data_IF_799039710318
#
_entry.id   IF_799039710318
#
_cell.length_a   1.000
_cell.length_b   1.000
_cell.length_c   1.000
_cell.angle_alpha   90.00
_cell.angle_beta   90.00
_cell.angle_gamma   90.00
#
_symmetry.space_group_name_H-M   'P 1'
#
loop_
_entity.id
_entity.type
_entity.pdbx_description
1 polymer ?
#
# COMPACT_ATOMS: atom_id res chain seq x y z
N UNK A 1 -33.24 36.75 -54.73
CA UNK A 1 -32.91 35.58 -53.68
C UNK A 1 -31.71 35.26 -53.02
N UNK A 2 -30.56 35.76 -53.78
CA UNK A 2 -28.79 35.26 -53.35
C UNK A 2 -28.87 36.02 -52.23
N UNK A 3 -29.16 37.23 -51.91
CA UNK A 3 -28.92 37.67 -50.52
C UNK A 3 -29.60 37.46 -48.90
N UNK A 4 -30.46 36.52 -49.52
CA UNK A 4 -31.28 35.77 -48.14
C UNK A 4 -30.51 34.58 -47.61
N UNK A 5 -29.35 34.10 -48.16
CA UNK A 5 -29.24 32.57 -48.06
C UNK A 5 -27.51 33.11 -47.24
N UNK A 6 -27.34 34.61 -46.93
CA UNK A 6 -26.09 34.93 -46.75
C UNK A 6 -25.71 34.73 -44.81
N UNK A 7 -26.48 34.71 -44.16
CA UNK A 7 -26.98 34.73 -42.43
C UNK A 7 -26.77 33.29 -42.10
N UNK A 8 -27.61 32.56 -43.26
CA UNK A 8 -28.03 31.36 -42.88
C UNK A 8 -26.48 30.35 -42.52
N UNK A 9 -25.39 30.60 -44.20
CA UNK A 9 -24.44 30.29 -44.13
C UNK A 9 -23.18 30.74 -43.34
N UNK A 10 -23.27 31.85 -42.79
CA UNK A 10 -22.61 32.63 -41.55
C UNK A 10 -22.47 31.66 -40.31
N UNK A 11 -24.07 31.08 -39.74
CA UNK A 11 -24.43 30.75 -39.03
C UNK A 11 -23.63 29.35 -38.80
N UNK A 12 -24.33 28.34 -39.62
CA UNK A 12 -23.50 27.39 -39.84
C UNK A 12 -22.38 27.18 -39.82
N UNK A 13 -21.17 28.54 -40.27
CA UNK A 13 -20.05 28.62 -40.60
C UNK A 13 -19.49 28.24 -39.54
N UNK A 14 -20.02 29.74 -38.06
CA UNK A 14 -19.76 29.72 -37.23
C UNK A 14 -19.47 28.27 -35.81
N UNK A 15 -20.91 27.50 -35.72
CA UNK A 15 -21.13 26.61 -35.10
C UNK A 15 -20.12 25.00 -35.30
N UNK A 16 -20.45 25.22 -37.13
CA UNK A 16 -18.81 24.66 -37.73
C UNK A 16 -17.25 24.65 -36.67
N UNK A 17 -16.90 26.08 -36.87
CA UNK A 17 -16.21 26.56 -36.49
C UNK A 17 -15.66 25.88 -34.88
N UNK A 18 -16.48 26.21 -34.35
CA UNK A 18 -16.68 26.36 -32.47
C UNK A 18 -17.01 24.60 -32.11
N UNK A 19 -17.60 23.97 -33.20
CA UNK A 19 -17.83 22.38 -32.90
C UNK A 19 -16.26 21.37 -33.33
N UNK A 20 -15.78 21.90 -34.36
CA UNK A 20 -14.30 21.66 -34.98
C UNK A 20 -13.10 21.97 -33.36
N UNK A 21 -13.40 23.21 -32.88
CA UNK A 21 -12.63 23.89 -31.89
C UNK A 21 -12.67 22.52 -30.65
N UNK A 22 -14.54 22.83 -30.34
CA UNK A 22 -14.19 21.88 -29.18
C UNK A 22 -13.89 19.63 -29.16
N UNK A 23 -14.00 19.45 -30.43
CA UNK A 23 -13.43 18.74 -30.73
C UNK A 23 -11.74 18.52 -30.98
N UNK A 24 -11.59 18.87 -31.16
CA UNK A 24 -9.75 19.26 -31.24
C UNK A 24 -9.30 19.99 -29.74
N UNK A 25 -10.33 20.02 -28.88
CA UNK A 25 -9.59 20.83 -27.47
C UNK A 25 -10.03 19.50 -26.82
N UNK A 26 -10.81 18.26 -26.84
CA UNK A 26 -10.84 17.15 -26.65
C UNK A 26 -10.19 16.41 -26.35
N UNK A 27 -9.56 16.33 -27.92
CA UNK A 27 -8.75 15.38 -28.46
C UNK A 27 -7.49 16.20 -28.10
N UNK A 28 -7.20 17.03 -27.43
CA UNK A 28 -6.04 17.26 -27.01
C UNK A 28 -5.93 17.14 -25.77
N UNK A 29 -6.62 17.18 -24.79
CA UNK A 29 -6.80 16.70 -23.72
C UNK A 29 -7.03 15.04 -23.27
N UNK A 30 -7.75 14.49 -23.92
CA UNK A 30 -7.68 13.17 -24.15
C UNK A 30 -5.73 12.59 -23.61
N UNK A 31 -4.52 12.59 -24.25
CA UNK A 31 -3.64 12.25 -23.45
C UNK A 31 -3.49 12.57 -22.05
N UNK A 32 -3.97 13.83 -21.43
CA UNK A 32 -3.77 13.96 -20.27
C UNK A 32 -4.85 13.39 -18.81
N UNK A 33 -5.70 12.89 -19.94
CA UNK A 33 -7.16 12.48 -19.19
C UNK A 33 -6.43 10.57 -19.32
N UNK A 34 -6.37 9.97 -20.09
CA UNK A 34 -6.06 8.61 -20.62
C UNK A 34 -4.59 8.23 -20.15
N UNK A 35 -3.80 9.30 -19.48
CA UNK A 35 -2.46 8.86 -19.04
C UNK A 35 -2.81 8.27 -17.83
N UNK A 36 -2.36 6.63 -18.03
CA UNK A 36 -2.30 5.83 -16.57
C UNK A 36 -1.45 5.87 -15.55
N UNK A 37 -1.43 6.27 -14.99
CA UNK A 37 -0.49 6.48 -13.61
C UNK A 37 0.88 5.07 -13.75
N UNK A 38 1.72 5.83 -13.97
CA UNK A 38 3.36 4.93 -13.90
C UNK A 38 3.17 3.74 -12.50
N UNK A 39 3.71 2.62 -12.67
CA UNK A 39 3.71 2.14 -11.65
C UNK A 39 4.35 2.64 -10.16
N UNK A 40 5.45 3.49 -10.26
CA UNK A 40 5.71 4.33 -9.52
C UNK A 40 4.93 5.42 -8.96
N UNK A 41 4.02 5.97 -9.60
CA UNK A 41 2.71 6.58 -9.44
C UNK A 41 1.94 5.88 -8.16
N UNK A 42 1.59 5.08 -8.92
CA UNK A 42 1.05 3.65 -8.54
C UNK A 42 1.12 3.44 -6.67
N UNK A 43 2.67 3.30 -6.73
CA UNK A 43 3.30 2.73 -5.28
C UNK A 43 3.28 3.73 -4.43
N UNK A 44 3.40 5.18 -4.82
CA UNK A 44 2.95 6.49 -4.11
C UNK A 44 1.72 6.85 -3.62
N UNK A 45 0.80 6.58 -4.59
CA UNK A 45 -0.61 6.53 -4.09
C UNK A 45 -0.70 5.52 -2.79
N UNK A 46 -0.39 4.22 -2.90
CA UNK A 46 -0.63 3.11 -2.08
C UNK A 46 0.27 3.42 -0.51
N UNK A 47 1.70 3.67 -0.86
CA UNK A 47 1.92 4.55 0.24
C UNK A 47 1.62 5.66 1.21
N UNK A 48 0.94 6.71 0.23
CA UNK A 48 -0.32 8.10 1.02
C UNK A 48 -0.90 6.92 2.03
N UNK A 49 -1.88 6.01 1.32
CA UNK A 49 -2.95 5.62 1.77
C UNK A 49 -2.81 5.20 2.84
N UNK A 50 -1.52 4.41 3.29
CA UNK A 50 -0.88 3.43 4.11
C UNK A 50 -0.85 4.46 4.78
N UNK A 51 -0.22 5.43 5.19
CA UNK A 51 0.42 6.54 5.91
C UNK A 51 -0.83 7.47 6.53
N UNK A 52 -2.05 7.66 5.82
CA UNK A 52 -2.86 8.49 6.19
C UNK A 52 -4.16 7.48 6.88
N UNK A 53 -3.76 6.80 6.48
CA UNK A 53 -5.37 5.59 7.55
C UNK A 53 -6.27 5.36 6.09
N UNK A 54 -6.38 5.34 5.23
CA UNK A 54 -6.86 4.62 3.91
C UNK A 54 -7.42 3.32 3.54
N UNK A 55 -7.76 2.54 5.09
CA UNK A 55 -8.20 1.34 4.74
C UNK A 55 -8.48 0.51 3.59
N UNK A 56 -9.72 1.09 3.37
CA UNK A 56 -10.52 0.31 1.84
C UNK A 56 -9.15 0.84 0.51
N UNK A 57 -8.51 1.91 0.16
CA UNK A 57 -7.82 1.98 -0.46
C UNK A 57 -6.29 1.02 -0.49
N UNK A 58 -6.28 1.06 0.74
CA UNK A 58 -5.05 0.08 1.18
C UNK A 58 -5.35 -1.69 0.61
N UNK A 59 -6.37 -1.67 1.46
CA UNK A 59 -7.04 -3.34 1.25
C UNK A 59 -7.44 -3.61 -0.02
N UNK A 60 -7.63 -2.56 -0.82
CA UNK A 60 -7.77 -3.38 -2.64
C UNK A 60 -6.52 -3.49 -3.22
N UNK A 61 -5.23 -2.60 -2.69
CA UNK A 61 -3.85 -3.12 -2.91
C UNK A 61 -3.49 -4.23 -2.94
N UNK A 62 -4.40 -4.89 -2.22
CA UNK A 62 -3.33 -5.96 -1.27
C UNK A 62 -3.56 -7.74 -2.17
N UNK A 63 -2.40 -8.18 -2.28
CA UNK A 63 -2.46 -9.84 -3.00
C UNK A 63 -3.68 -10.07 -2.60
N UNK A 64 -4.53 -10.57 -3.48
CA UNK A 64 -5.76 -11.37 -3.06
C UNK A 64 -5.51 -12.64 -3.02
N UNK A 65 -4.62 -13.85 -3.48
CA UNK A 65 -4.09 -15.25 -3.31
C UNK A 65 -3.36 -15.29 -1.86
N UNK A 66 -2.75 -13.90 -1.26
CA UNK A 66 -1.61 -14.16 -0.13
C UNK A 66 -3.11 -13.89 1.02
N UNK A 67 -3.76 -12.62 0.87
CA UNK A 67 -5.40 -12.61 1.89
C UNK A 67 -5.95 -13.45 2.10
N UNK A 68 -6.32 -14.70 0.89
CA UNK A 68 -7.55 -15.37 0.55
C UNK A 68 -6.31 -16.65 1.53
N UNK A 69 -5.37 -16.94 1.26
CA UNK A 69 -4.45 -18.00 2.02
C UNK A 69 -4.61 -17.83 3.60
N UNK A 70 -4.26 -16.57 4.04
CA UNK A 70 -4.57 -16.15 5.31
C UNK A 70 -5.96 -16.45 5.44
N UNK A 71 -6.98 -16.67 4.83
CA UNK A 71 -8.52 -16.68 5.46
C UNK A 71 -9.47 -15.28 5.43
N UNK A 72 -8.51 -14.33 4.66
CA UNK A 72 -8.89 -12.82 4.60
C UNK A 72 -9.36 -12.62 3.21
N UNK A 73 -10.64 -13.34 2.78
CA UNK A 73 -11.23 -13.83 1.49
C UNK A 73 -11.85 -12.54 0.95
N UNK A 74 -12.24 -11.51 1.77
CA UNK A 74 -13.36 -10.20 1.97
C UNK A 74 -12.43 -8.93 2.07
N UNK A 75 -13.10 -8.06 1.22
CA UNK A 75 -12.39 -6.36 1.34
C UNK A 75 -12.29 -6.36 2.52
N UNK A 76 -13.38 -6.47 3.44
CA UNK A 76 -13.82 -5.71 4.80
C UNK A 76 -13.01 -6.68 5.97
N UNK A 77 -12.46 -8.15 5.64
CA UNK A 77 -11.51 -8.62 6.18
C UNK A 77 -10.28 -7.75 6.23
N UNK A 78 -10.21 -7.93 4.64
CA UNK A 78 -8.27 -6.90 4.65
C UNK A 78 -8.21 -6.06 5.55
N UNK A 79 -9.23 -5.03 5.04
CA UNK A 79 -9.16 -3.75 6.17
C UNK A 79 -9.32 -3.65 7.27
N UNK A 80 -9.81 -4.82 8.04
CA UNK A 80 -9.98 -4.75 9.45
C UNK A 80 -8.97 -5.08 10.03
N UNK A 81 -8.05 -6.21 8.96
CA UNK A 81 -6.33 -6.12 9.66
C UNK A 81 -5.42 -5.07 9.67
N UNK A 82 -5.87 -4.40 8.23
CA UNK A 82 -4.82 -2.83 8.20
C UNK A 82 -5.59 -2.14 9.36
N UNK A 83 -6.71 -2.00 9.90
CA UNK A 83 -7.35 -0.71 10.79
C UNK A 83 -6.72 -1.35 11.98
N UNK A 84 -6.70 -2.32 12.84
CA UNK A 84 -6.79 -3.13 13.73
C UNK A 84 -5.11 -3.62 13.93
N UNK A 85 -4.61 -3.25 13.03
CA UNK A 85 -2.98 -4.05 13.24
C UNK A 85 -2.25 -2.56 12.97
N UNK A 86 -2.07 -2.64 11.46
CA UNK A 86 -0.88 -1.66 11.07
C UNK A 86 -1.30 -0.62 10.90
N UNK A 87 -2.88 0.15 11.20
CA UNK A 87 -3.02 1.83 10.90
C UNK A 87 -2.71 2.22 11.97
N UNK A 88 -2.92 1.64 13.34
CA UNK A 88 -2.52 2.65 14.68
C UNK A 88 -1.09 2.37 14.64
N UNK A 89 -0.16 2.00 14.23
CA UNK A 89 1.46 2.29 14.11
C UNK A 89 1.83 3.21 13.86
N UNK A 90 1.63 2.79 12.54
CA UNK A 90 1.73 3.73 11.10
C UNK A 90 1.70 5.44 11.06
N UNK A 91 0.06 5.42 11.25
CA UNK A 91 -0.61 6.49 11.16
C UNK A 91 0.01 7.52 12.06
N UNK A 92 1.14 7.02 13.39
CA UNK A 92 1.74 8.09 14.07
C UNK A 92 2.52 8.38 13.83
N UNK A 93 2.85 8.02 12.94
CA UNK A 93 4.55 8.77 12.20
C UNK A 93 4.88 9.29 11.51
N UNK A 94 5.56 10.49 11.18
CA UNK A 94 5.90 11.53 9.97
C UNK A 94 6.84 10.75 9.11
N UNK A 95 6.34 10.85 7.86
CA UNK A 95 6.65 10.25 6.61
C UNK A 95 7.52 11.51 5.62
N UNK A 96 8.10 11.14 5.17
CA UNK A 96 8.66 12.13 3.89
C UNK A 96 9.27 10.99 2.77
N UNK A 97 8.57 10.81 1.18
CA UNK A 97 9.11 10.80 -0.04
C UNK A 97 10.91 11.17 0.08
N UNK A 98 12.00 9.92 -0.08
CA UNK A 98 13.07 10.05 -0.19
C UNK A 98 13.66 9.55 -1.62
N UNK A 99 12.83 8.27 -2.26
CA UNK A 99 13.18 7.81 -3.50
C UNK A 99 11.92 7.56 -4.01
N UNK A 100 11.95 7.25 -5.30
CA UNK A 100 11.19 6.50 -6.16
C UNK A 100 11.67 5.60 -6.98
N UNK A 101 11.63 4.04 -7.32
CA UNK A 101 11.89 3.42 -8.23
C UNK A 101 11.13 1.94 -8.92
N UNK A 102 11.53 2.32 -9.78
CA UNK A 102 10.69 1.19 -10.87
C UNK A 102 11.28 0.19 -11.64
N UNK A 103 11.21 -0.74 -11.76
CA UNK A 103 11.41 -2.43 -12.21
C UNK A 103 10.30 -3.04 -13.10
N UNK A 104 10.22 -4.13 -13.52
CA UNK A 104 9.52 -4.66 -14.41
C UNK A 104 8.69 -5.52 -13.71
N UNK A 105 9.55 -5.82 -12.76
CA UNK A 105 8.51 -6.51 -11.64
C UNK A 105 7.60 -5.86 -10.69
N UNK A 106 7.89 -4.60 -10.38
CA UNK A 106 7.01 -3.64 -9.73
C UNK A 106 7.55 -2.39 -9.56
N UNK A 107 7.62 -1.53 -8.17
CA UNK A 107 7.71 -0.49 -7.94
C UNK A 107 7.53 -0.21 -6.27
N UNK A 108 8.80 0.36 -5.90
CA UNK A 108 9.04 1.05 -4.56
C UNK A 108 9.13 2.73 -4.50
N UNK A 109 8.72 2.93 -3.27
CA UNK A 109 8.83 4.31 -2.36
C UNK A 109 9.86 3.89 -1.84
N UNK A 110 10.88 4.99 -1.29
CA UNK A 110 11.32 4.78 -0.38
C UNK A 110 11.17 6.17 0.63
N UNK A 111 10.81 5.87 1.91
CA UNK A 111 10.36 7.12 3.18
C UNK A 111 11.45 7.09 4.11
N UNK A 112 11.46 8.25 4.34
CA UNK A 112 12.18 8.59 5.83
C UNK A 112 11.12 8.79 6.80
N UNK A 113 11.02 7.68 7.66
CA UNK A 113 10.22 7.84 8.76
C UNK A 113 10.25 8.33 10.19
N UNK A 114 9.74 9.45 10.88
CA UNK A 114 10.13 9.68 11.87
C UNK A 114 8.61 8.91 13.08
N UNK A 115 9.32 8.26 14.11
CA UNK A 115 8.28 7.80 15.11
C UNK A 115 8.01 9.02 16.33
N UNK A 116 7.07 8.36 16.97
CA UNK A 116 6.56 9.45 17.86
C UNK A 116 7.72 9.47 18.99
N UNK A 117 8.34 9.06 19.13
CA UNK A 117 9.68 9.10 20.22
C UNK A 117 10.51 9.90 19.66
N UNK A 118 10.78 10.22 18.17
CA UNK A 118 11.47 11.06 17.15
C UNK A 118 12.29 10.48 16.58
N UNK A 119 12.76 8.91 16.80
CA UNK A 119 13.49 8.24 15.90
C UNK A 119 13.22 8.05 14.44
N UNK A 120 14.41 8.17 13.83
CA UNK A 120 14.50 8.21 12.18
C UNK A 120 14.70 6.66 11.84
N UNK A 121 14.30 6.28 10.91
CA UNK A 121 14.40 5.13 9.94
C UNK A 121 14.22 5.38 8.23
N UNK A 122 14.92 4.70 7.26
CA UNK A 122 14.51 4.65 6.29
C UNK A 122 13.64 3.52 5.79
N UNK A 123 12.55 3.23 5.21
CA UNK A 123 11.72 2.25 4.85
C UNK A 123 11.20 2.25 3.13
N UNK A 124 11.11 1.02 2.72
CA UNK A 124 10.76 1.01 1.62
C UNK A 124 8.98 0.21 1.62
N UNK A 125 8.03 0.56 0.82
CA UNK A 125 6.88 0.06 0.74
C UNK A 125 7.03 -0.10 -1.00
N UNK A 126 6.08 -1.15 -1.67
CA UNK A 126 6.04 -1.35 -2.95
C UNK A 126 5.13 -2.16 -3.25
N UNK A 127 4.62 -1.89 -4.69
CA UNK A 127 3.67 -2.70 -5.42
C UNK A 127 4.44 -3.52 -6.34
N UNK A 128 4.11 -5.54 -6.28
CA UNK A 128 4.52 -5.72 -7.22
C UNK A 128 3.45 -6.27 -8.82
N UNK A 129 4.06 -6.29 -9.73
CA UNK A 129 3.00 -6.53 -10.92
C UNK A 129 2.45 -7.94 -11.14
N UNK A 130 1.45 -7.86 -10.87
CA UNK A 130 0.53 -9.48 -11.56
C UNK A 130 -0.26 -9.48 -12.48
N UNK A 131 -1.36 -10.33 -12.69
CA UNK A 131 -2.21 -10.34 -13.88
C UNK A 131 -3.12 -9.67 -13.11
N UNK A 132 -3.44 -9.13 -12.09
CA UNK A 132 -4.50 -8.26 -11.40
C UNK A 132 -3.70 -6.99 -11.46
N UNK A 133 -3.00 -6.78 -11.79
CA UNK A 133 -2.42 -5.42 -11.43
C UNK A 133 -1.90 -5.25 -10.35
N UNK A 134 -1.26 -4.13 -10.31
CA UNK A 134 0.28 -3.59 -9.15
C UNK A 134 -0.56 -4.30 -7.85
N UNK A 135 0.02 -4.81 -7.12
CA UNK A 135 -0.53 -5.27 -5.52
C UNK A 135 0.91 -5.44 -4.75
N UNK A 136 0.57 -5.27 -3.53
CA UNK A 136 1.32 -5.07 -2.35
C UNK A 136 0.99 -6.19 -1.59
N UNK A 137 1.84 -6.70 -0.70
CA UNK A 137 1.60 -7.80 0.26
C UNK A 137 1.36 -7.13 2.01
N UNK A 138 0.71 -7.98 1.88
CA UNK A 138 -0.16 -7.76 3.56
C UNK A 138 1.06 -8.45 4.69
N UNK A 139 2.13 -9.33 4.81
CA UNK A 139 3.17 -9.80 5.17
C UNK A 139 4.14 -8.51 5.50
N UNK A 140 4.15 -7.81 4.11
CA UNK A 140 5.09 -6.41 4.28
C UNK A 140 4.61 -5.10 5.17
N UNK A 141 3.56 -5.22 5.00
CA UNK A 141 2.91 -4.02 5.79
C UNK A 141 3.24 -4.33 7.04
N UNK A 142 2.68 -5.93 7.62
CA UNK A 142 2.79 -5.93 9.20
C UNK A 142 3.77 -6.59 9.41
N UNK A 143 4.89 -6.90 8.89
CA UNK A 143 6.08 -6.65 8.72
C UNK A 143 6.98 -5.17 9.09
N UNK A 144 6.41 -4.26 7.99
CA UNK A 144 6.76 -2.52 8.52
C UNK A 144 5.92 -2.19 9.76
N UNK A 145 4.93 -2.21 10.10
CA UNK A 145 4.64 -1.94 11.38
C UNK A 145 5.12 -2.53 12.16
N UNK A 146 5.20 -4.06 12.72
CA UNK A 146 6.18 -4.48 13.95
C UNK A 146 7.82 -4.32 14.07
N UNK A 147 8.38 -3.54 12.59
CA UNK A 147 9.76 -2.94 12.78
C UNK A 147 9.54 -1.65 13.34
N UNK A 148 8.70 -0.67 12.90
CA UNK A 148 8.36 0.49 13.02
C UNK A 148 8.19 0.50 14.71
N UNK A 149 7.34 -0.28 15.31
CA UNK A 149 6.86 -0.35 16.76
C UNK A 149 8.35 -0.61 17.58
N UNK A 150 9.01 -1.66 16.97
CA UNK A 150 9.93 -1.55 17.55
C UNK A 150 11.39 -1.30 17.42
N UNK A 151 11.13 -0.36 16.92
CA UNK A 151 11.86 1.20 16.49
C UNK A 151 11.32 2.03 17.81
N UNK A 152 10.64 2.21 17.33
CA UNK A 152 10.25 3.25 18.66
C UNK A 152 10.08 3.13 19.97
N UNK A 153 11.12 1.89 20.35
CA UNK A 153 11.09 1.41 21.69
C UNK A 153 12.17 1.17 22.08
N UNK A 154 13.07 1.47 20.75
CA UNK A 154 14.37 1.01 21.30
C UNK A 154 15.16 2.36 22.09
N UNK A 155 15.97 2.26 23.02
CA UNK A 155 16.43 3.27 23.70
C UNK A 155 17.81 3.43 23.54
N UNK A 156 18.50 2.17 23.12
CA UNK A 156 19.63 2.37 23.24
C UNK A 156 20.27 3.18 21.99
N UNK A 157 19.53 3.57 20.53
CA UNK A 157 19.42 3.91 19.41
C UNK A 157 19.36 3.32 18.23
N UNK A 158 19.90 1.81 18.63
CA UNK A 158 20.37 0.94 17.63
C UNK A 158 19.08 0.75 16.73
N UNK A 159 19.37 0.29 15.46
CA UNK A 159 18.13 -0.40 14.42
C UNK A 159 18.22 -1.93 15.26
N UNK A 160 16.59 -2.40 15.90
CA UNK A 160 16.04 -3.59 16.11
C UNK A 160 16.68 -4.71 14.97
N UNK A 161 16.84 -5.75 15.43
CA UNK A 161 17.10 -6.45 14.33
C UNK A 161 15.40 -7.15 13.95
N UNK A 162 15.59 -7.39 12.38
CA UNK A 162 13.97 -6.85 11.74
C UNK A 162 13.73 -8.76 12.03
N UNK A 163 14.26 -9.59 12.25
CA UNK A 163 13.51 -11.39 12.90
C UNK A 163 13.03 -10.59 13.80
N UNK A 164 13.59 -10.50 14.96
CA UNK A 164 13.39 -10.71 16.68
C UNK A 164 11.79 -9.38 16.56
N UNK A 165 11.60 -8.28 15.49
CA UNK A 165 10.84 -7.30 15.47
C UNK A 165 9.76 -7.93 14.97
N UNK A 166 9.66 -8.98 14.41
CA UNK A 166 8.56 -9.52 13.55
C UNK A 166 8.25 -10.50 14.74
N UNK A 167 9.08 -11.25 15.18
CA UNK A 167 8.87 -12.41 15.89
C UNK A 167 8.14 -11.76 17.45
N UNK A 168 8.61 -10.97 17.95
CA UNK A 168 7.61 -9.65 18.81
C UNK A 168 5.95 -9.57 18.17
N UNK A 169 6.26 -8.44 16.66
CA UNK A 169 4.99 -9.00 16.15
C UNK A 169 4.34 -9.65 16.49
N UNK A 170 4.37 -10.94 16.18
CA UNK A 170 3.54 -12.24 15.87
C UNK A 170 2.91 -12.59 17.65
N UNK A 171 3.99 -12.52 18.61
CA UNK A 171 3.63 -12.80 20.03
C UNK A 171 2.46 -11.69 20.29
N UNK A 172 2.41 -10.54 20.35
CA UNK A 172 1.73 -9.44 20.57
C UNK A 172 0.34 -9.40 19.65
N UNK A 173 0.33 -9.40 18.20
CA UNK A 173 -1.16 -9.20 17.50
C UNK A 173 -1.53 -10.81 16.88
N UNK A 174 -1.07 -11.95 17.40
CA UNK A 174 -1.81 -12.97 16.24
C UNK A 174 -3.11 -13.51 17.24
N UNK A 175 -3.39 -13.31 18.50
CA UNK A 175 -4.45 -13.27 18.68
C UNK A 175 -5.57 -13.02 18.26
N UNK A 176 -5.58 -11.26 18.05
CA UNK A 176 -6.04 -10.02 17.37
C UNK A 176 -6.36 -10.37 15.90
N UNK A 177 -5.45 -10.87 15.27
CA UNK A 177 -5.60 -11.51 14.13
C UNK A 177 -6.24 -12.58 13.55
N UNK A 178 -6.22 -13.60 14.64
CA UNK A 178 -7.28 -14.82 14.39
C UNK A 178 -8.74 -14.26 15.07
N UNK A 179 -8.84 -13.87 15.49
CA UNK A 179 -10.42 -13.33 15.79
C UNK A 179 -10.72 -12.75 14.78
N UNK A 180 -9.92 -11.50 13.98
CA UNK A 180 -10.03 -11.24 12.39
C UNK A 180 -10.26 -12.13 11.33
N UNK A 181 -10.14 -13.39 11.79
CA UNK A 181 -10.21 -14.10 10.19
C UNK A 181 -9.22 -14.76 9.62
N UNK A 182 -8.28 -14.30 10.72
CA UNK A 182 -6.56 -14.27 9.69
C UNK A 182 -6.26 -15.69 10.81
N UNK A 183 -5.55 -16.91 9.55
CA UNK A 183 -5.37 -18.18 10.17
C UNK A 183 -3.68 -18.76 10.58
N UNK A 184 -3.21 -17.70 9.80
CA UNK A 184 -2.44 -18.21 10.04
C UNK A 184 -1.18 -16.69 9.72
N UNK A 185 0.20 -16.59 9.44
CA UNK A 185 1.05 -15.88 8.76
C UNK A 185 1.41 -16.38 7.06
N UNK A 186 1.50 -15.43 6.17
CA UNK A 186 1.62 -16.18 4.80
C UNK A 186 3.43 -15.46 4.81
N UNK A 187 3.86 -16.84 4.35
CA UNK A 187 5.58 -16.76 4.24
C UNK A 187 5.95 -16.43 2.73
N UNK A 188 6.24 -15.13 1.84
CA UNK A 188 5.86 -14.92 0.69
C UNK A 188 7.42 -15.19 0.11
N UNK A 189 8.51 -15.87 0.88
CA UNK A 189 9.72 -16.28 0.14
C UNK A 189 9.46 -18.77 -0.08
N UNK A 190 8.56 -19.00 0.49
CA UNK A 190 8.28 -20.09 0.27
C UNK A 190 6.80 -20.50 -0.22
N UNK A 191 6.08 -19.29 -0.31
CA UNK A 191 4.46 -19.10 -0.47
C UNK A 191 3.61 -20.24 0.18
N UNK A 192 3.87 -20.47 1.55
CA UNK A 192 3.16 -21.13 1.91
C UNK A 192 2.12 -20.16 3.59
N UNK A 193 1.32 -20.62 3.94
CA UNK A 193 1.01 -20.26 5.54
C UNK A 193 1.59 -21.06 6.52
N UNK A 194 1.64 -20.57 7.30
CA UNK A 194 2.50 -20.65 8.92
C UNK A 194 0.69 -20.62 9.82
N UNK A 195 0.32 -21.47 10.44
CA UNK A 195 -0.61 -21.77 11.01
C UNK A 195 0.15 -20.67 12.06
N UNK A 196 -0.88 -19.96 13.48
CA UNK A 196 -0.58 -19.51 14.76
C UNK A 196 0.29 -20.24 15.24
N UNK A 197 -0.50 -21.82 15.82
CA UNK A 197 -0.10 -22.35 16.43
C UNK A 197 1.23 -22.88 16.22
N UNK A 198 1.61 -23.59 15.21
CA UNK A 198 2.86 -23.63 14.33
C UNK A 198 3.96 -22.44 14.27
N UNK A 199 3.57 -20.87 14.20
CA UNK A 199 4.52 -19.90 14.36
C UNK A 199 5.26 -20.05 15.53
N UNK A 200 4.12 -20.54 17.00
CA UNK A 200 4.40 -19.88 18.11
C UNK A 200 5.18 -20.63 18.91
N UNK A 201 4.66 -21.89 18.43
CA UNK A 201 5.84 -23.48 19.11
C UNK A 201 7.13 -23.01 18.36
N UNK A 202 7.25 -22.44 16.99
CA UNK A 202 8.69 -22.43 16.80
C UNK A 202 9.59 -20.77 17.34
N UNK A 203 8.20 -19.80 17.74
CA UNK A 203 8.89 -18.84 18.35
C UNK A 203 9.49 -19.75 19.91
N UNK A 204 8.58 -20.37 20.80
CA UNK A 204 8.90 -20.72 21.93
C UNK A 204 10.51 -21.61 21.64
N UNK A 205 10.43 -22.63 20.57
CA UNK A 205 11.46 -23.08 20.43
C UNK A 205 12.89 -22.98 20.03
N UNK A 206 13.19 -21.29 19.82
CA UNK A 206 14.28 -20.77 19.42
C UNK A 206 14.60 -19.68 20.23
N UNK A 207 14.31 -20.07 22.04
CA UNK A 207 14.71 -19.33 23.36
C UNK A 207 13.81 -18.11 23.02
N UNK A 208 12.28 -17.95 22.84
CA UNK A 208 11.50 -16.71 23.07
C UNK A 208 11.89 -15.80 22.58
N UNK A 209 11.23 -14.40 22.63
CA UNK A 209 11.56 -13.45 22.42
C UNK A 209 12.55 -13.02 23.21
N UNK A 210 13.69 -12.61 23.50
CA UNK A 210 14.60 -11.98 24.34
C UNK A 210 13.86 -10.73 24.53
N UNK A 211 13.15 -10.10 25.48
CA UNK A 211 12.77 -8.94 25.59
C UNK A 211 14.07 -7.49 26.15
N UNK A 212 13.57 -6.31 25.77
CA UNK A 212 14.76 -5.53 26.18
C UNK A 212 14.22 -5.19 27.57
N UNK A 213 15.40 -5.63 28.84
CA UNK A 213 15.10 -5.39 29.82
C UNK A 213 15.23 -4.09 29.90
#
# INVERSE_FOLDING_TARGET
>A
MLKQLRPWVSDHARWTVVFVALVAATVALLPWILKKPSLADQAEAYAAAVFRGDGRAVAGHLLDVESEKMGLRTLESRESVYREVVQPILTQCKWIVTGRHQTKEGAYVKFRLTTPSGRVHEEMLGLQVTDLGPKGTLHKLLTLAWFVQAVDRTEDGRLPNVVDSYRRGVVQDWEKMERLGALGLYDESNGKLTPWKELMERIEATGGVKGPG
#
